data_IF_337472641227
#
_entry.id   IF_337472641227
#
_cell.length_a   1.000
_cell.length_b   1.000
_cell.length_c   1.000
_cell.angle_alpha   90.00
_cell.angle_beta   90.00
_cell.angle_gamma   90.00
#
_symmetry.space_group_name_H-M   'P 1'
#
loop_
_entity.id
_entity.type
_entity.pdbx_description
1 polymer ?
2 water ?
#
# COMPACT_ATOMS: atom_id res chain seq x y z
N UNK A 5 19.60 -1.17 16.96
CA UNK A 5 19.74 -2.62 17.09
C UNK A 5 18.77 -3.34 16.16
N UNK A 6 17.65 -2.66 15.88
CA UNK A 6 16.64 -3.10 14.91
C UNK A 6 17.22 -3.12 13.48
N UNK A 7 18.18 -2.23 13.24
CA UNK A 7 18.87 -2.13 11.95
C UNK A 7 19.58 -3.42 11.55
N UNK A 8 20.21 -4.08 12.51
CA UNK A 8 20.92 -5.33 12.28
C UNK A 8 19.94 -6.47 11.98
N UNK A 9 18.83 -6.48 12.72
CA UNK A 9 17.80 -7.49 12.52
C UNK A 9 17.27 -7.44 11.08
N UNK A 10 17.05 -6.22 10.59
CA UNK A 10 16.51 -6.01 9.24
C UNK A 10 17.53 -6.38 8.15
N UNK A 11 18.79 -6.00 8.37
CA UNK A 11 19.88 -6.40 7.49
C UNK A 11 19.87 -7.93 7.28
N UNK A 12 19.72 -8.69 8.35
CA UNK A 12 19.69 -10.16 8.18
C UNK A 12 18.37 -10.74 7.66
N UNK A 13 17.25 -10.03 7.84
CA UNK A 13 15.99 -10.37 7.18
C UNK A 13 16.03 -10.03 5.68
N UNK A 14 16.48 -8.82 5.36
CA UNK A 14 16.65 -8.37 3.97
C UNK A 14 17.48 -9.35 3.14
N UNK A 15 18.52 -9.92 3.76
CA UNK A 15 19.35 -10.94 3.11
C UNK A 15 18.58 -12.24 2.92
N UNK A 16 18.00 -12.74 4.01
CA UNK A 16 17.26 -13.98 4.00
C UNK A 16 16.08 -13.98 3.02
N UNK A 17 15.39 -12.84 2.90
CA UNK A 17 14.15 -12.74 2.13
C UNK A 17 14.28 -12.03 0.79
N UNK A 18 15.12 -11.00 0.73
CA UNK A 18 15.22 -10.14 -0.46
C UNK A 18 16.33 -10.60 -1.41
N UNK A 19 17.58 -10.53 -0.95
CA UNK A 19 18.69 -11.09 -1.71
C UNK A 19 18.71 -12.60 -1.54
N UNK A 35 19.45 -7.79 -8.36
CA UNK A 35 18.91 -9.00 -7.76
C UNK A 35 18.73 -8.83 -6.25
N UNK A 36 17.99 -7.80 -5.87
CA UNK A 36 17.64 -7.52 -4.48
C UNK A 36 16.18 -7.88 -4.12
N UNK A 37 15.22 -7.42 -4.91
CA UNK A 37 13.79 -7.67 -4.63
C UNK A 37 13.39 -7.36 -3.19
N UNK A 38 13.21 -6.07 -2.89
CA UNK A 38 12.77 -5.61 -1.58
C UNK A 38 11.27 -5.77 -1.34
N UNK A 39 10.51 -5.97 -2.41
CA UNK A 39 9.10 -6.31 -2.26
C UNK A 39 8.90 -7.61 -1.44
N UNK A 40 9.92 -8.45 -1.38
CA UNK A 40 9.85 -9.62 -0.52
C UNK A 40 10.03 -9.28 0.97
N UNK A 41 10.67 -8.15 1.25
CA UNK A 41 10.85 -7.70 2.63
C UNK A 41 9.84 -6.63 3.00
N UNK A 42 9.48 -5.78 2.05
CA UNK A 42 8.59 -4.67 2.31
C UNK A 42 7.15 -5.14 2.45
N UNK A 43 6.86 -6.33 1.89
CA UNK A 43 5.52 -6.92 1.98
C UNK A 43 5.51 -8.12 2.95
N UNK A 44 6.59 -8.21 3.72
CA UNK A 44 6.76 -9.23 4.74
C UNK A 44 6.35 -8.63 6.11
N UNK A 45 5.61 -9.40 6.90
CA UNK A 45 5.03 -8.91 8.15
C UNK A 45 6.03 -8.39 9.15
N UNK A 46 7.16 -9.06 9.28
CA UNK A 46 8.17 -8.67 10.27
C UNK A 46 9.14 -7.64 9.70
N UNK A 47 9.64 -7.85 8.50
CA UNK A 47 10.61 -6.91 7.93
C UNK A 47 9.97 -5.54 7.63
N UNK A 48 8.68 -5.49 7.27
CA UNK A 48 8.04 -4.21 7.00
C UNK A 48 7.90 -3.40 8.27
N UNK A 49 7.55 -4.07 9.37
CA UNK A 49 7.45 -3.42 10.70
C UNK A 49 8.77 -2.79 11.07
N UNK A 50 9.86 -3.53 10.95
CA UNK A 50 11.18 -2.99 11.26
C UNK A 50 11.48 -1.77 10.38
N UNK A 51 11.11 -1.85 9.10
CA UNK A 51 11.30 -0.74 8.12
C UNK A 51 10.61 0.54 8.55
N UNK A 52 9.32 0.42 8.82
CA UNK A 52 8.47 1.55 9.23
C UNK A 52 9.00 2.24 10.46
N UNK A 53 9.47 1.45 11.42
CA UNK A 53 10.00 1.96 12.68
C UNK A 53 11.36 2.64 12.49
N UNK A 54 12.15 2.12 11.54
CA UNK A 54 13.50 2.62 11.29
C UNK A 54 13.49 3.89 10.43
N UNK A 55 12.50 4.03 9.55
CA UNK A 55 12.40 5.26 8.71
C UNK A 55 11.91 6.45 9.50
N UNK A 56 11.11 6.17 10.52
CA UNK A 56 10.65 7.22 11.43
C UNK A 56 11.80 7.75 12.24
N UNK A 57 12.66 6.84 12.71
CA UNK A 57 13.82 7.19 13.54
C UNK A 57 14.90 7.90 12.73
N UNK A 58 15.07 7.45 11.49
CA UNK A 58 16.11 7.96 10.59
C UNK A 58 15.76 9.33 9.99
N UNK A 59 14.54 9.81 10.25
CA UNK A 59 14.01 11.07 9.73
C UNK A 59 13.19 11.77 10.82
N UNK A 60 13.58 11.55 12.08
CA UNK A 60 12.83 12.08 13.23
C UNK A 60 12.99 13.58 13.40
N UNK A 61 14.03 14.14 12.79
CA UNK A 61 14.32 15.57 12.88
C UNK A 61 13.60 16.36 11.80
N UNK A 62 12.90 15.65 10.90
CA UNK A 62 12.15 16.27 9.81
C UNK A 62 10.67 16.43 10.10
N UNK A 63 10.10 17.53 9.63
CA UNK A 63 8.71 17.89 9.86
C UNK A 63 7.80 17.49 8.67
N UNK A 64 7.11 16.35 8.77
CA UNK A 64 6.22 15.93 7.67
C UNK A 64 4.95 15.32 8.20
N UNK A 65 3.89 15.46 7.43
CA UNK A 65 2.57 15.02 7.84
C UNK A 65 2.11 13.82 7.00
N UNK A 66 2.87 13.55 5.92
CA UNK A 66 2.55 12.45 5.01
C UNK A 66 3.82 11.87 4.38
N UNK A 67 3.78 10.57 4.10
CA UNK A 67 4.85 9.82 3.42
C UNK A 67 4.36 9.12 2.18
N UNK A 68 5.25 8.89 1.24
CA UNK A 68 4.89 8.22 0.01
C UNK A 68 6.01 8.33 -0.97
N UNK A 69 5.78 7.81 -2.17
CA UNK A 69 6.75 7.87 -3.29
C UNK A 69 6.11 7.26 -4.54
N UNK A 70 6.93 6.80 -5.50
CA UNK A 70 6.39 6.35 -6.81
C UNK A 70 5.99 4.90 -6.77
N UNK A 71 4.84 4.64 -7.39
CA UNK A 71 4.08 3.41 -7.15
C UNK A 71 4.73 2.04 -7.42
N UNK A 72 4.06 1.07 -6.81
CA UNK A 72 4.63 -0.15 -6.30
C UNK A 72 5.73 0.09 -5.26
N UNK A 73 6.99 0.13 -5.71
CA UNK A 73 8.12 0.04 -4.81
C UNK A 73 7.95 0.79 -3.50
N UNK A 74 7.50 2.05 -3.59
CA UNK A 74 7.48 2.94 -2.45
C UNK A 74 6.28 2.72 -1.53
N UNK A 75 5.23 2.10 -2.08
CA UNK A 75 3.92 2.02 -1.41
C UNK A 75 3.94 1.24 -0.10
N UNK A 76 4.39 -0.03 -0.11
CA UNK A 76 4.58 -0.76 1.16
C UNK A 76 5.56 -0.08 2.14
N UNK A 77 6.54 0.66 1.62
CA UNK A 77 7.41 1.41 2.51
C UNK A 77 6.63 2.52 3.24
N UNK A 78 5.90 3.35 2.48
CA UNK A 78 5.18 4.49 3.08
C UNK A 78 4.16 4.02 4.13
N UNK A 79 3.46 2.96 3.77
CA UNK A 79 2.43 2.33 4.58
C UNK A 79 3.02 1.70 5.88
N UNK A 80 4.22 1.13 5.77
CA UNK A 80 5.05 0.76 6.92
C UNK A 80 5.21 1.89 7.92
N UNK A 81 5.51 3.08 7.39
CA UNK A 81 5.78 4.27 8.19
C UNK A 81 4.49 4.73 8.84
N UNK A 83 1.83 2.84 9.60
CA UNK A 83 1.40 1.88 10.62
C UNK A 83 2.34 1.68 11.83
N UNK A 84 3.53 2.26 11.79
CA UNK A 84 4.44 2.20 12.95
C UNK A 84 4.00 3.20 14.02
N UNK A 85 4.49 2.99 15.25
CA UNK A 85 4.14 3.79 16.41
C UNK A 85 4.67 5.20 16.32
N UNK A 86 3.96 6.12 16.95
CA UNK A 86 4.37 7.52 16.97
C UNK A 86 3.25 8.46 16.56
N UNK A 87 3.62 9.64 16.10
CA UNK A 87 2.64 10.65 15.69
C UNK A 87 1.97 10.24 14.37
N UNK A 88 0.82 10.86 14.08
CA UNK A 88 0.00 10.53 12.91
C UNK A 88 0.57 11.05 11.57
N UNK A 89 1.17 10.13 10.82
CA UNK A 89 1.64 10.40 9.46
C UNK A 89 0.69 9.68 8.51
N UNK A 90 0.18 10.38 7.51
CA UNK A 90 -0.62 9.76 6.44
C UNK A 90 0.27 9.34 5.30
N UNK A 91 -0.29 8.65 4.32
CA UNK A 91 0.51 8.13 3.22
C UNK A 91 -0.06 8.59 1.88
N UNK A 92 0.70 8.38 0.81
CA UNK A 92 0.19 8.71 -0.50
C UNK A 92 0.89 7.83 -1.51
N UNK A 93 0.37 7.80 -2.74
CA UNK A 93 0.95 7.03 -3.84
C UNK A 93 1.03 7.86 -5.10
N UNK A 94 2.23 8.03 -5.63
CA UNK A 94 2.43 8.69 -6.92
C UNK A 94 2.29 7.65 -8.00
N UNK A 95 1.24 7.79 -8.81
CA UNK A 95 1.08 6.97 -9.99
C UNK A 95 2.19 7.24 -10.99
N UNK A 96 2.68 6.19 -11.64
CA UNK A 96 3.69 6.37 -12.67
C UNK A 96 3.08 6.48 -14.07
N UNK A 97 1.84 6.01 -14.23
CA UNK A 97 1.10 6.12 -15.49
C UNK A 97 -0.22 6.88 -15.35
N UNK A 98 -0.72 7.36 -16.49
CA UNK A 98 -1.94 8.18 -16.55
C UNK A 98 -3.15 7.43 -16.02
N UNK A 100 -7.18 9.11 -14.23
CA UNK A 100 -8.28 9.11 -13.27
C UNK A 100 -9.56 8.37 -13.73
N UNK A 101 -9.37 7.21 -14.34
CA UNK A 101 -10.41 6.49 -15.10
C UNK A 101 -11.59 5.99 -14.27
N UNK A 102 -12.81 6.37 -14.66
CA UNK A 102 -14.03 5.98 -13.96
C UNK A 102 -15.29 6.59 -14.56
N UNK A 104 -10.05 8.54 -10.36
CA UNK A 104 -8.74 8.39 -9.72
C UNK A 104 -8.04 9.76 -9.61
N UNK A 105 -6.73 9.76 -9.36
CA UNK A 105 -5.97 10.95 -9.00
C UNK A 105 -4.48 10.68 -9.24
N UNK A 106 -3.73 11.73 -9.59
CA UNK A 106 -2.28 11.66 -9.87
C UNK A 106 -1.45 11.20 -8.67
N UNK A 107 -1.62 11.88 -7.55
CA UNK A 107 -1.14 11.41 -6.27
C UNK A 107 -2.36 10.95 -5.47
N UNK A 108 -2.33 9.70 -5.03
CA UNK A 108 -3.47 9.13 -4.30
C UNK A 108 -3.31 9.23 -2.78
N UNK A 109 -4.43 9.33 -2.06
CA UNK A 109 -4.42 9.45 -0.61
C UNK A 109 -4.92 10.81 -0.15
N UNK A 110 -5.00 11.05 1.17
CA UNK A 110 -5.29 12.39 1.66
C UNK A 110 -4.49 13.47 0.92
N UNK A 111 -5.12 14.64 0.73
CA UNK A 111 -4.57 15.82 0.03
C UNK A 111 -3.14 16.11 0.44
N UNK A 112 -2.28 16.27 -0.56
CA UNK A 112 -0.86 16.56 -0.38
C UNK A 112 -0.52 18.04 -0.64
N UNK A 113 -1.47 18.79 -1.19
CA UNK A 113 -1.25 20.19 -1.48
C UNK A 113 -0.97 21.03 -0.22
N UNK A 114 0.13 21.78 -0.25
CA UNK A 114 0.52 22.67 0.85
C UNK A 114 1.02 21.95 2.08
N UNK A 115 1.32 20.66 1.95
CA UNK A 115 1.80 19.88 3.08
C UNK A 115 3.29 19.67 2.99
N UNK A 116 3.91 19.51 4.15
CA UNK A 116 5.29 19.05 4.28
C UNK A 116 5.31 17.52 4.17
N UNK A 117 6.16 17.01 3.28
CA UNK A 117 6.02 15.62 2.82
C UNK A 117 7.37 14.88 2.71
N UNK A 118 7.40 13.63 3.18
CA UNK A 118 8.57 12.78 3.03
C UNK A 118 8.42 11.80 1.85
N UNK A 119 9.35 11.88 0.89
CA UNK A 119 9.46 10.93 -0.24
C UNK A 119 10.28 9.74 0.21
N UNK A 120 9.70 8.53 0.05
CA UNK A 120 10.39 7.26 0.30
C UNK A 120 10.55 6.40 -0.96
N UNK A 121 11.48 5.46 -0.88
CA UNK A 121 11.68 4.46 -1.91
C UNK A 121 12.10 3.16 -1.24
N UNK A 122 11.88 2.04 -1.92
CA UNK A 122 12.41 0.81 -1.37
C UNK A 122 13.90 0.77 -1.70
N UNK A 123 14.22 0.56 -2.97
CA UNK A 123 15.61 0.56 -3.43
C UNK A 123 15.86 1.62 -4.51
N UNK A 124 16.84 2.50 -4.26
CA UNK A 124 17.22 3.51 -5.23
C UNK A 124 18.63 3.27 -5.80
N UNK A 125 18.73 3.26 -7.13
CA UNK A 125 20.03 3.17 -7.76
C UNK A 125 20.55 4.57 -8.12
N UNK A 126 20.06 5.13 -9.23
CA UNK A 126 20.54 6.42 -9.73
C UNK A 126 19.93 7.61 -8.99
N UNK A 127 18.76 7.41 -8.39
CA UNK A 127 18.02 8.49 -7.73
C UNK A 127 16.83 8.87 -8.58
N UNK A 128 16.64 8.13 -9.66
CA UNK A 128 15.62 8.41 -10.68
C UNK A 128 14.17 8.26 -10.23
N UNK A 129 13.84 7.13 -9.59
CA UNK A 129 12.47 6.86 -9.17
C UNK A 129 11.92 7.86 -8.12
N UNK A 130 12.69 8.11 -7.04
CA UNK A 130 12.14 9.05 -6.05
C UNK A 130 12.08 10.50 -6.57
N UNK A 131 12.91 10.83 -7.56
CA UNK A 131 12.84 12.12 -8.25
C UNK A 131 11.56 12.32 -9.05
N UNK A 132 11.05 11.23 -9.64
CA UNK A 132 9.79 11.29 -10.39
C UNK A 132 8.65 11.67 -9.46
N UNK A 133 8.72 11.14 -8.23
CA UNK A 133 7.74 11.38 -7.18
C UNK A 133 7.88 12.81 -6.64
N UNK A 134 9.13 13.25 -6.46
CA UNK A 134 9.47 14.61 -6.08
C UNK A 134 8.93 15.62 -7.10
N UNK A 135 9.21 15.37 -8.38
CA UNK A 135 8.74 16.24 -9.45
C UNK A 135 7.22 16.35 -9.43
N UNK A 136 6.52 15.24 -9.18
CA UNK A 136 5.05 15.22 -9.16
C UNK A 136 4.45 15.96 -7.95
N UNK A 137 5.10 15.80 -6.80
CA UNK A 137 4.69 16.45 -5.56
C UNK A 137 4.87 17.96 -5.61
N UNK A 138 6.00 18.40 -6.15
CA UNK A 138 6.25 19.84 -6.32
C UNK A 138 5.16 20.49 -7.17
N UNK A 139 4.84 19.87 -8.31
CA UNK A 139 3.72 20.32 -9.16
C UNK A 139 2.36 20.21 -8.47
N UNK A 140 2.18 19.22 -7.59
CA UNK A 140 0.95 19.11 -6.80
C UNK A 140 0.84 20.33 -5.90
N UNK A 141 1.99 20.82 -5.44
CA UNK A 141 2.04 21.97 -4.55
C UNK A 141 2.37 21.54 -3.15
N UNK A 142 3.11 20.43 -3.05
CA UNK A 142 3.61 19.93 -1.77
C UNK A 142 5.07 20.31 -1.51
N UNK A 143 5.41 20.38 -0.22
CA UNK A 143 6.78 20.65 0.20
C UNK A 143 7.51 19.34 0.53
N UNK A 144 8.58 19.06 -0.21
CA UNK A 144 9.37 17.85 -0.01
C UNK A 144 10.40 18.12 1.08
N UNK A 145 10.42 17.24 2.06
CA UNK A 145 11.16 17.44 3.29
C UNK A 145 12.55 16.80 3.15
N UNK A 146 12.58 15.63 2.53
CA UNK A 146 13.79 14.90 2.22
C UNK A 146 13.43 13.56 1.61
N UNK A 147 14.45 12.81 1.20
CA UNK A 147 14.28 11.49 0.63
C UNK A 147 14.95 10.40 1.50
N UNK A 148 14.15 9.44 1.92
CA UNK A 148 14.63 8.30 2.70
C UNK A 148 14.36 6.98 1.96
N UNK A 149 15.40 6.17 1.80
CA UNK A 149 15.25 4.88 1.12
C UNK A 149 15.64 3.73 2.06
N UNK A 150 15.02 2.55 1.87
CA UNK A 150 15.40 1.36 2.67
C UNK A 150 16.80 0.88 2.29
N UNK A 151 17.03 0.74 0.97
CA UNK A 151 18.32 0.32 0.44
C UNK A 151 18.84 1.33 -0.59
N UNK A 152 20.06 1.82 -0.36
CA UNK A 152 20.74 2.74 -1.29
C UNK A 152 21.33 2.01 -2.51
N UNK A 154 24.69 2.36 -8.61
CA UNK A 154 24.18 1.79 -7.36
C UNK A 154 24.67 2.60 -6.17
N UNK A 155 25.16 3.80 -6.48
CA UNK A 155 25.87 4.66 -5.53
C UNK A 155 25.89 6.15 -5.93
N UNK A 156 25.27 6.50 -7.05
CA UNK A 156 25.20 7.88 -7.51
C UNK A 156 23.99 8.70 -7.06
N UNK A 157 23.13 8.11 -6.22
CA UNK A 157 21.84 8.71 -5.87
C UNK A 157 21.88 9.95 -4.97
N UNK A 158 22.77 9.96 -3.98
CA UNK A 158 22.80 11.06 -3.01
C UNK A 158 23.04 12.41 -3.68
N UNK A 159 23.96 12.41 -4.65
CA UNK A 159 24.39 13.63 -5.34
C UNK A 159 23.32 14.11 -6.32
N UNK A 160 22.47 13.19 -6.77
CA UNK A 160 21.37 13.54 -7.67
C UNK A 160 20.22 14.18 -6.90
N UNK A 161 19.96 13.65 -5.71
CA UNK A 161 18.94 14.19 -4.81
C UNK A 161 19.39 15.56 -4.30
N UNK A 162 20.67 15.66 -3.93
CA UNK A 162 21.24 16.91 -3.40
C UNK A 162 21.13 18.05 -4.40
N UNK A 163 21.24 17.73 -5.69
CA UNK A 163 21.16 18.70 -6.78
C UNK A 163 19.75 19.30 -6.88
N UNK A 164 18.76 18.61 -6.33
CA UNK A 164 17.40 19.12 -6.21
C UNK A 164 17.19 19.84 -4.88
N UNK A 165 18.27 20.02 -4.12
CA UNK A 165 18.22 20.72 -2.84
C UNK A 165 17.57 19.93 -1.72
N UNK A 166 17.75 18.61 -1.73
CA UNK A 166 17.06 17.71 -0.79
C UNK A 166 18.04 16.72 -0.16
N UNK A 167 17.92 16.53 1.16
CA UNK A 167 18.78 15.56 1.84
C UNK A 167 18.28 14.14 1.58
N UNK A 168 19.23 13.25 1.39
CA UNK A 168 18.94 11.86 1.09
C UNK A 168 19.55 10.94 2.14
N UNK A 169 18.71 10.05 2.68
CA UNK A 169 19.13 9.14 3.74
C UNK A 169 18.68 7.72 3.45
N UNK A 170 19.38 6.73 4.02
CA UNK A 170 19.03 5.33 3.80
C UNK A 170 19.26 4.47 5.04
N UNK A 171 18.55 3.35 5.10
CA UNK A 171 18.78 2.35 6.15
C UNK A 171 20.00 1.49 5.81
N UNK A 172 19.92 0.74 4.70
CA UNK A 172 21.00 -0.18 4.31
C UNK A 172 21.66 0.26 3.01
N UNK A 173 22.93 -0.13 2.84
CA UNK A 173 23.66 0.22 1.63
C UNK A 173 24.41 -0.95 1.02
N UNK A 174 25.73 -0.89 1.10
CA UNK A 174 26.60 -1.80 0.36
C UNK A 174 27.04 -2.98 1.22
N UNK A 175 27.88 -2.68 2.20
CA UNK A 175 28.46 -3.69 3.10
C UNK A 175 27.42 -4.45 3.93
N UNK A 176 26.27 -3.82 4.19
CA UNK A 176 25.25 -4.39 5.07
C UNK A 176 24.68 -5.73 4.62
N UNK A 177 24.42 -5.85 3.32
CA UNK A 177 23.95 -7.10 2.72
C UNK A 177 25.09 -8.03 2.28
N UNK A 178 26.31 -7.49 2.27
CA UNK A 178 27.47 -8.22 1.73
C UNK A 178 27.33 -8.36 0.23
N UNK A 179 26.85 -7.30 -0.41
CA UNK A 179 26.55 -7.29 -1.83
C UNK A 179 27.02 -5.98 -2.48
N UNK B 5 -18.51 0.78 17.39
CA UNK B 5 -18.05 2.11 17.02
C UNK B 5 -16.75 2.08 16.22
N UNK B 6 -16.19 0.89 16.04
CA UNK B 6 -15.06 0.69 15.13
C UNK B 6 -15.62 0.76 13.69
N UNK B 7 -16.73 0.06 13.48
CA UNK B 7 -17.44 0.04 12.20
C UNK B 7 -18.13 1.38 11.95
N UNK B 8 -18.69 1.94 13.03
CA UNK B 8 -19.33 3.23 12.97
C UNK B 8 -18.30 4.33 12.71
N UNK B 9 -17.17 4.27 13.41
CA UNK B 9 -16.12 5.26 13.23
C UNK B 9 -15.52 5.23 11.82
N UNK B 10 -15.41 4.04 11.24
CA UNK B 10 -14.89 3.92 9.87
C UNK B 10 -15.83 4.56 8.84
N UNK B 11 -17.12 4.21 8.91
CA UNK B 11 -18.17 4.87 8.11
C UNK B 11 -18.02 6.39 8.14
N UNK B 12 -18.07 6.98 9.34
CA UNK B 12 -17.97 8.42 9.50
C UNK B 12 -16.70 9.02 8.90
N UNK B 13 -15.58 8.33 9.10
CA UNK B 13 -14.32 8.74 8.48
C UNK B 13 -14.43 8.72 6.95
N UNK B 14 -15.00 7.66 6.41
CA UNK B 14 -15.14 7.51 4.97
C UNK B 14 -16.02 8.61 4.39
N UNK B 15 -17.14 8.91 5.06
CA UNK B 15 -18.02 10.00 4.65
C UNK B 15 -17.22 11.30 4.56
N UNK B 16 -16.66 11.74 5.68
CA UNK B 16 -15.89 13.00 5.68
C UNK B 16 -14.64 12.95 4.81
N UNK B 17 -13.96 11.82 4.77
CA UNK B 17 -12.71 11.71 4.01
C UNK B 17 -12.83 11.38 2.52
N UNK B 18 -13.83 10.59 2.15
CA UNK B 18 -13.81 9.92 0.85
C UNK B 18 -14.82 10.36 -0.20
N UNK B 19 -15.90 11.02 0.21
CA UNK B 19 -16.92 11.46 -0.76
C UNK B 19 -16.57 12.72 -1.59
N UNK B 20 -16.61 12.56 -2.92
CA UNK B 20 -16.31 13.61 -3.88
C UNK B 20 -17.56 13.90 -4.74
N UNK B 21 -18.11 15.11 -4.64
CA UNK B 21 -19.24 15.51 -5.48
C UNK B 21 -18.80 16.08 -6.81
N UNK B 22 -19.53 15.68 -7.83
CA UNK B 22 -19.27 16.04 -9.22
C UNK B 22 -19.48 14.86 -10.13
N UNK B 23 -19.86 15.16 -11.37
CA UNK B 23 -19.93 14.18 -12.48
C UNK B 23 -19.29 12.84 -12.14
N UNK B 30 -20.65 3.74 -15.89
CA UNK B 30 -21.83 4.47 -15.45
C UNK B 30 -21.51 5.93 -15.14
N UNK B 31 -22.43 6.84 -15.49
CA UNK B 31 -22.38 8.23 -15.01
C UNK B 31 -22.70 8.23 -13.51
N UNK B 32 -22.10 9.13 -12.75
CA UNK B 32 -22.16 9.04 -11.28
C UNK B 32 -22.65 10.28 -10.53
N UNK B 33 -22.15 11.45 -10.91
CA UNK B 33 -22.34 12.70 -10.15
C UNK B 33 -21.91 12.75 -8.65
N UNK B 34 -21.28 11.67 -8.17
CA UNK B 34 -20.71 11.60 -6.82
C UNK B 34 -20.08 10.23 -6.56
N UNK B 35 -18.76 10.20 -6.38
CA UNK B 35 -18.04 8.94 -6.13
C UNK B 35 -17.26 8.89 -4.81
N UNK B 36 -16.72 7.72 -4.48
CA UNK B 36 -16.00 7.50 -3.23
C UNK B 36 -14.50 7.90 -3.24
N UNK B 37 -13.63 7.12 -3.88
CA UNK B 37 -12.20 7.44 -3.77
C UNK B 37 -11.78 7.09 -2.34
N UNK B 38 -11.65 5.79 -2.13
CA UNK B 38 -11.40 5.23 -0.81
C UNK B 38 -9.98 5.42 -0.41
N UNK B 39 -9.12 5.73 -1.38
CA UNK B 39 -7.71 5.93 -1.15
C UNK B 39 -7.44 7.03 -0.15
N UNK B 40 -8.39 7.96 -0.02
CA UNK B 40 -8.29 9.01 0.97
C UNK B 40 -8.53 8.47 2.37
N UNK B 41 -9.20 7.32 2.45
CA UNK B 41 -9.41 6.63 3.71
C UNK B 41 -8.37 5.53 3.94
N UNK B 42 -8.04 4.76 2.89
CA UNK B 42 -7.16 3.59 3.03
C UNK B 42 -5.70 3.99 3.24
N UNK B 43 -5.37 5.23 2.83
CA UNK B 43 -4.02 5.77 3.08
C UNK B 43 -4.04 6.80 4.20
N UNK B 44 -5.14 6.80 4.97
CA UNK B 44 -5.28 7.64 6.17
C UNK B 44 -4.90 6.86 7.43
N UNK B 45 -4.05 7.47 8.26
CA UNK B 45 -3.52 6.81 9.45
C UNK B 45 -4.60 6.21 10.36
N UNK B 46 -5.72 6.91 10.51
CA UNK B 46 -6.77 6.48 11.42
C UNK B 46 -7.61 5.44 10.74
N UNK B 47 -8.04 5.74 9.52
CA UNK B 47 -8.94 4.86 8.79
C UNK B 47 -8.28 3.55 8.37
N UNK B 48 -6.97 3.58 8.11
CA UNK B 48 -6.27 2.39 7.64
C UNK B 48 -6.26 1.34 8.73
N UNK B 49 -6.03 1.81 9.96
CA UNK B 49 -6.02 0.96 11.16
C UNK B 49 -7.39 0.40 11.47
N UNK B 50 -8.44 1.14 11.12
CA UNK B 50 -9.78 0.65 11.27
C UNK B 50 -10.09 -0.40 10.26
N UNK B 51 -9.61 -0.20 9.03
CA UNK B 51 -9.84 -1.17 7.94
C UNK B 51 -9.16 -2.51 8.25
N UNK B 52 -7.91 -2.46 8.71
CA UNK B 52 -7.12 -3.66 9.00
C UNK B 52 -7.70 -4.58 10.05
N UNK B 53 -8.05 -4.01 11.20
CA UNK B 53 -8.72 -4.73 12.28
C UNK B 53 -10.06 -5.33 11.80
N UNK B 54 -10.92 -4.49 11.22
CA UNK B 54 -12.23 -4.93 10.76
C UNK B 54 -12.17 -6.06 9.72
N UNK B 55 -11.27 -5.97 8.75
CA UNK B 55 -11.14 -7.04 7.75
C UNK B 55 -10.70 -8.36 8.35
N UNK B 56 -9.74 -8.30 9.27
CA UNK B 56 -9.31 -9.48 10.01
C UNK B 56 -10.48 -10.16 10.76
N UNK B 57 -11.39 -9.38 11.32
CA UNK B 57 -12.56 -9.94 12.01
C UNK B 57 -13.58 -10.49 11.05
N UNK B 58 -13.85 -9.73 10.00
CA UNK B 58 -14.72 -10.13 8.90
C UNK B 58 -14.31 -11.47 8.28
N UNK B 59 -12.99 -11.76 8.29
CA UNK B 59 -12.44 -12.92 7.59
C UNK B 59 -11.81 -13.95 8.55
N UNK B 60 -12.15 -13.85 9.83
CA UNK B 60 -11.53 -14.62 10.92
C UNK B 60 -11.63 -16.14 10.74
N UNK B 61 -12.70 -16.57 10.07
CA UNK B 61 -12.97 -18.00 9.86
C UNK B 61 -12.15 -18.60 8.71
N UNK B 62 -11.42 -17.75 7.97
CA UNK B 62 -10.62 -18.18 6.82
C UNK B 62 -9.13 -18.32 7.16
N UNK B 63 -8.49 -19.36 6.63
CA UNK B 63 -7.13 -19.73 7.05
C UNK B 63 -6.01 -19.23 6.11
N UNK B 64 -6.12 -18.00 5.64
CA UNK B 64 -5.19 -17.48 4.66
C UNK B 64 -3.87 -17.03 5.29
N UNK B 65 -2.79 -17.18 4.55
CA UNK B 65 -1.48 -16.81 5.06
C UNK B 65 -0.95 -15.51 4.44
N UNK B 66 -1.64 -15.01 3.41
CA UNK B 66 -1.30 -13.72 2.80
C UNK B 66 -2.54 -12.97 2.32
N UNK B 67 -2.42 -11.65 2.22
CA UNK B 67 -3.48 -10.78 1.67
C UNK B 67 -2.94 -9.90 0.56
N UNK B 68 -3.77 -9.63 -0.43
CA UNK B 68 -3.41 -8.67 -1.44
C UNK B 68 -4.44 -8.68 -2.53
N UNK B 69 -4.20 -7.88 -3.56
CA UNK B 69 -5.07 -7.90 -4.71
C UNK B 69 -4.54 -6.97 -5.78
N UNK B 70 -5.45 -6.47 -6.62
CA UNK B 70 -5.08 -5.72 -7.82
C UNK B 70 -4.50 -4.35 -7.49
N UNK B 71 -3.29 -4.13 -7.96
CA UNK B 71 -2.51 -2.95 -7.64
C UNK B 71 -3.24 -1.65 -7.68
N UNK B 72 -2.78 -0.86 -6.71
CA UNK B 72 -3.29 0.40 -6.24
C UNK B 72 -4.39 0.17 -5.23
N UNK B 73 -5.65 0.08 -5.67
CA UNK B 73 -6.76 0.06 -4.72
C UNK B 73 -6.59 -0.93 -3.58
N UNK B 74 -6.27 -2.17 -3.93
CA UNK B 74 -6.11 -3.23 -2.97
C UNK B 74 -4.89 -3.10 -2.05
N UNK B 75 -3.81 -2.51 -2.55
CA UNK B 75 -2.53 -2.42 -1.82
C UNK B 75 -2.67 -1.86 -0.38
N UNK B 76 -3.18 -0.61 -0.21
CA UNK B 76 -3.25 -0.13 1.18
C UNK B 76 -4.17 -0.97 2.05
N UNK B 77 -5.25 -1.53 1.49
CA UNK B 77 -6.10 -2.43 2.26
C UNK B 77 -5.33 -3.65 2.75
N UNK B 78 -4.59 -4.27 1.83
CA UNK B 78 -3.76 -5.45 2.09
C UNK B 78 -2.70 -5.23 3.17
N UNK B 79 -1.97 -4.10 3.14
CA UNK B 79 -0.92 -3.91 4.17
C UNK B 79 -1.52 -3.45 5.52
N UNK B 80 -2.75 -2.95 5.47
CA UNK B 80 -3.49 -2.63 6.71
C UNK B 80 -3.77 -3.88 7.51
N UNK B 81 -4.14 -4.94 6.79
CA UNK B 81 -4.42 -6.23 7.37
C UNK B 81 -3.14 -6.84 7.91
N UNK B 83 -0.48 -5.26 8.85
CA UNK B 83 0.04 -4.45 9.98
C UNK B 83 -0.82 -4.46 11.24
N UNK B 84 -2.03 -5.01 11.10
CA UNK B 84 -2.96 -5.20 12.19
C UNK B 84 -2.46 -6.31 13.12
N UNK B 85 -2.81 -6.20 14.40
CA UNK B 85 -2.50 -7.19 15.41
C UNK B 85 -3.11 -8.56 15.14
N UNK B 86 -2.47 -9.61 15.65
CA UNK B 86 -3.00 -10.96 15.52
C UNK B 86 -2.00 -11.86 14.82
N UNK B 87 -2.49 -12.97 14.28
CA UNK B 87 -1.65 -13.94 13.58
C UNK B 87 -0.92 -13.29 12.42
N UNK B 88 0.31 -13.72 12.20
CA UNK B 88 1.13 -13.25 11.10
C UNK B 88 0.51 -13.56 9.74
N UNK B 89 0.30 -12.49 8.97
CA UNK B 89 -0.19 -12.56 7.63
C UNK B 89 0.67 -11.60 6.81
N UNK B 90 1.24 -12.09 5.70
CA UNK B 90 2.01 -11.28 4.80
C UNK B 90 1.11 -10.72 3.71
N UNK B 91 1.69 -9.84 2.90
CA UNK B 91 0.92 -9.19 1.86
C UNK B 91 1.56 -9.46 0.51
N UNK B 92 0.80 -9.36 -0.56
CA UNK B 92 1.37 -9.40 -1.89
C UNK B 92 0.75 -8.28 -2.69
N UNK B 93 1.15 -8.12 -3.95
CA UNK B 93 0.53 -7.18 -4.89
C UNK B 93 0.38 -7.82 -6.29
N UNK B 94 -0.84 -7.86 -6.81
CA UNK B 94 -1.04 -8.29 -8.19
C UNK B 94 -0.92 -7.08 -9.11
N UNK B 95 0.02 -7.13 -10.05
CA UNK B 95 0.19 -6.02 -11.01
C UNK B 95 -0.88 -6.04 -12.10
N UNK B 96 -1.30 -4.86 -12.56
CA UNK B 96 -2.25 -4.70 -13.65
C UNK B 96 -1.68 -5.19 -14.99
N UNK B 97 -1.22 -6.44 -14.98
CA UNK B 97 -0.71 -7.16 -16.15
C UNK B 97 0.59 -6.55 -16.70
N UNK B 98 1.40 -5.98 -15.79
CA UNK B 98 2.71 -5.40 -16.14
C UNK B 98 3.74 -6.48 -16.50
N UNK B 99 4.58 -6.18 -17.49
CA UNK B 99 5.64 -7.09 -17.94
C UNK B 99 7.02 -6.40 -17.86
N UNK B 102 13.67 -4.17 -16.17
CA UNK B 102 14.52 -5.24 -15.67
C UNK B 102 13.83 -6.16 -14.65
N UNK B 104 10.88 -7.18 -12.26
CA UNK B 104 9.49 -7.16 -11.80
C UNK B 104 8.99 -8.53 -11.34
N UNK B 105 7.80 -8.91 -11.82
CA UNK B 105 6.97 -9.98 -11.24
C UNK B 105 5.53 -9.55 -11.42
N UNK B 106 4.64 -10.46 -11.74
CA UNK B 106 3.21 -10.12 -11.83
C UNK B 106 2.53 -10.17 -10.46
N UNK B 107 2.97 -11.06 -9.59
CA UNK B 107 2.54 -11.05 -8.18
C UNK B 107 3.74 -10.72 -7.31
N UNK B 108 3.68 -9.57 -6.66
CA UNK B 108 4.85 -9.02 -6.00
C UNK B 108 4.75 -9.28 -4.52
N UNK B 109 5.90 -9.52 -3.88
CA UNK B 109 5.95 -9.77 -2.45
C UNK B 109 6.28 -11.21 -2.11
N UNK B 110 6.35 -11.53 -0.80
CA UNK B 110 6.64 -12.91 -0.40
C UNK B 110 5.82 -13.98 -1.15
N UNK B 111 6.49 -15.09 -1.41
CA UNK B 111 5.98 -16.26 -2.14
C UNK B 111 4.55 -16.67 -1.81
N UNK B 112 3.73 -16.79 -2.83
CA UNK B 112 2.34 -17.23 -2.67
C UNK B 112 2.09 -18.65 -3.18
N UNK B 113 3.01 -19.19 -4.01
CA UNK B 113 2.83 -20.55 -4.57
C UNK B 113 2.47 -21.57 -3.49
N UNK B 114 1.33 -22.24 -3.71
CA UNK B 114 0.85 -23.32 -2.85
C UNK B 114 0.36 -22.86 -1.50
N UNK B 115 0.01 -21.58 -1.39
CA UNK B 115 -0.42 -21.02 -0.12
C UNK B 115 -1.87 -20.60 -0.18
N UNK B 116 -2.56 -20.63 0.98
CA UNK B 116 -3.91 -20.08 1.08
C UNK B 116 -3.82 -18.57 1.21
N UNK B 117 -4.67 -17.90 0.47
CA UNK B 117 -4.47 -16.48 0.18
C UNK B 117 -5.82 -15.76 0.27
N UNK B 118 -5.84 -14.53 0.76
CA UNK B 118 -7.07 -13.73 0.74
C UNK B 118 -6.97 -12.60 -0.26
N UNK B 119 -8.04 -12.43 -1.04
CA UNK B 119 -8.14 -11.32 -1.96
C UNK B 119 -8.90 -10.14 -1.34
N UNK B 120 -8.21 -9.01 -1.26
CA UNK B 120 -8.82 -7.76 -0.81
C UNK B 120 -9.01 -6.78 -1.96
N UNK B 121 -10.00 -5.91 -1.78
CA UNK B 121 -10.22 -4.80 -2.67
C UNK B 121 -10.63 -3.62 -1.80
N UNK B 122 -10.47 -2.41 -2.31
CA UNK B 122 -10.97 -1.23 -1.60
C UNK B 122 -12.47 -0.98 -1.91
N UNK B 123 -12.79 -0.72 -3.16
CA UNK B 123 -14.18 -0.64 -3.61
C UNK B 123 -14.45 -1.63 -4.73
N UNK B 124 -15.52 -2.41 -4.57
CA UNK B 124 -15.91 -3.44 -5.52
C UNK B 124 -17.27 -3.11 -6.15
N UNK B 125 -17.27 -2.89 -7.45
CA UNK B 125 -18.48 -2.61 -8.19
C UNK B 125 -18.86 -3.85 -9.03
N UNK B 126 -18.11 -4.05 -10.12
CA UNK B 126 -18.32 -5.17 -11.00
C UNK B 126 -17.77 -6.46 -10.39
N UNK B 127 -16.72 -6.32 -9.57
CA UNK B 127 -16.02 -7.50 -9.06
C UNK B 127 -15.04 -8.08 -10.06
N UNK B 128 -14.99 -7.50 -11.26
CA UNK B 128 -14.01 -7.87 -12.29
C UNK B 128 -12.58 -7.66 -11.80
N UNK B 129 -12.37 -6.54 -11.08
CA UNK B 129 -11.08 -6.19 -10.51
C UNK B 129 -10.53 -7.26 -9.53
N UNK B 130 -11.24 -7.54 -8.41
CA UNK B 130 -10.75 -8.62 -7.54
C UNK B 130 -10.65 -10.02 -8.20
N UNK B 131 -11.54 -10.32 -9.15
CA UNK B 131 -11.45 -11.59 -9.91
C UNK B 131 -10.22 -11.70 -10.80
N UNK B 132 -9.71 -10.56 -11.27
CA UNK B 132 -8.46 -10.52 -12.04
C UNK B 132 -7.30 -10.96 -11.15
N UNK B 133 -7.31 -10.49 -9.91
CA UNK B 133 -6.34 -10.94 -8.92
C UNK B 133 -6.53 -12.44 -8.65
N UNK B 134 -7.80 -12.86 -8.53
CA UNK B 134 -8.16 -14.26 -8.33
C UNK B 134 -7.63 -15.18 -9.45
N UNK B 135 -7.88 -14.78 -10.69
CA UNK B 135 -7.43 -15.54 -11.85
C UNK B 135 -5.92 -15.69 -11.82
N UNK B 136 -5.22 -14.58 -11.57
CA UNK B 136 -3.75 -14.55 -11.59
C UNK B 136 -3.11 -15.28 -10.40
N UNK B 137 -3.78 -15.24 -9.25
CA UNK B 137 -3.30 -15.98 -8.10
C UNK B 137 -3.46 -17.46 -8.36
N UNK B 138 -4.66 -17.89 -8.76
CA UNK B 138 -4.90 -19.30 -9.03
C UNK B 138 -3.86 -19.82 -10.01
N UNK B 139 -3.65 -19.09 -11.10
CA UNK B 139 -2.64 -19.41 -12.11
C UNK B 139 -1.20 -19.54 -11.56
N UNK B 140 -0.88 -18.78 -10.51
CA UNK B 140 0.42 -18.87 -9.84
C UNK B 140 0.50 -20.04 -8.84
N UNK B 141 -0.58 -20.83 -8.76
CA UNK B 141 -0.66 -21.97 -7.86
C UNK B 141 -1.07 -21.63 -6.43
N UNK B 142 -1.59 -20.42 -6.22
CA UNK B 142 -2.14 -20.04 -4.93
C UNK B 142 -3.60 -20.47 -4.86
N UNK B 143 -4.00 -20.91 -3.68
CA UNK B 143 -5.39 -21.19 -3.41
C UNK B 143 -6.04 -19.94 -2.80
N UNK B 144 -7.19 -19.53 -3.34
CA UNK B 144 -7.88 -18.34 -2.84
C UNK B 144 -9.00 -18.73 -1.87
N UNK B 145 -8.94 -18.18 -0.66
CA UNK B 145 -9.94 -18.54 0.36
C UNK B 145 -11.25 -17.78 0.21
N UNK B 146 -11.22 -16.65 -0.50
CA UNK B 146 -12.38 -15.77 -0.64
C UNK B 146 -11.98 -14.34 -0.93
N UNK B 147 -12.97 -13.49 -1.20
CA UNK B 147 -12.75 -12.05 -1.47
C UNK B 147 -13.36 -11.22 -0.34
N UNK B 148 -12.64 -10.19 0.09
CA UNK B 148 -13.16 -9.24 1.07
C UNK B 148 -12.83 -7.80 0.66
N UNK B 149 -13.84 -6.93 0.67
CA UNK B 149 -13.71 -5.53 0.23
C UNK B 149 -14.14 -4.53 1.33
N UNK B 150 -13.60 -3.31 1.33
CA UNK B 150 -14.00 -2.32 2.33
C UNK B 150 -15.45 -1.84 2.08
N UNK B 151 -15.67 -1.26 0.91
CA UNK B 151 -16.99 -0.82 0.50
C UNK B 151 -17.49 -1.68 -0.65
N UNK B 152 -18.76 -2.07 -0.56
CA UNK B 152 -19.46 -2.69 -1.67
C UNK B 152 -20.32 -1.65 -2.38
N UNK B 153 -20.42 -1.77 -3.71
CA UNK B 153 -21.18 -0.81 -4.52
C UNK B 153 -22.41 -1.44 -5.19
N UNK B 154 -22.99 -2.43 -4.50
CA UNK B 154 -24.31 -2.97 -4.81
C UNK B 154 -24.61 -3.28 -6.29
N UNK B 155 -23.69 -4.01 -6.94
CA UNK B 155 -23.99 -4.68 -8.22
C UNK B 155 -23.95 -6.20 -7.98
N UNK B 156 -23.75 -7.00 -9.02
CA UNK B 156 -23.80 -8.46 -8.87
C UNK B 156 -22.52 -9.07 -8.33
N UNK B 157 -21.83 -8.31 -7.47
CA UNK B 157 -20.48 -8.64 -7.03
C UNK B 157 -20.40 -10.01 -6.35
N UNK B 158 -21.33 -10.29 -5.43
CA UNK B 158 -21.41 -11.61 -4.80
C UNK B 158 -21.66 -12.72 -5.82
N UNK B 159 -22.68 -12.53 -6.66
CA UNK B 159 -23.11 -13.52 -7.66
C UNK B 159 -22.03 -13.82 -8.70
N UNK B 160 -21.19 -12.82 -8.97
CA UNK B 160 -20.08 -12.93 -9.91
C UNK B 160 -18.88 -13.60 -9.24
N UNK B 161 -18.54 -13.15 -8.02
CA UNK B 161 -17.52 -13.83 -7.19
C UNK B 161 -17.95 -15.28 -6.90
N UNK B 162 -19.18 -15.47 -6.41
CA UNK B 162 -19.75 -16.80 -6.14
C UNK B 162 -19.56 -17.77 -7.29
N UNK B 163 -19.66 -17.24 -8.51
CA UNK B 163 -19.58 -18.02 -9.74
C UNK B 163 -18.21 -18.67 -9.95
N UNK B 164 -17.21 -18.17 -9.23
CA UNK B 164 -15.85 -18.73 -9.27
C UNK B 164 -15.57 -19.57 -8.04
N UNK B 165 -16.62 -19.78 -7.24
CA UNK B 165 -16.57 -20.65 -6.07
C UNK B 165 -16.24 -19.92 -4.79
N UNK B 166 -16.30 -18.61 -4.82
CA UNK B 166 -15.77 -17.81 -3.72
C UNK B 166 -16.81 -17.01 -2.96
N UNK B 167 -16.62 -16.95 -1.64
CA UNK B 167 -17.45 -16.09 -0.80
C UNK B 167 -16.97 -14.65 -0.92
N UNK B 168 -17.93 -13.75 -0.87
CA UNK B 168 -17.66 -12.34 -0.96
C UNK B 168 -18.21 -11.67 0.30
N UNK B 169 -17.33 -10.89 0.95
CA UNK B 169 -17.70 -10.11 2.12
C UNK B 169 -17.25 -8.67 1.99
N UNK B 170 -17.90 -7.78 2.74
CA UNK B 170 -17.52 -6.38 2.77
C UNK B 170 -17.75 -5.78 4.17
N UNK B 171 -17.03 -4.70 4.50
CA UNK B 171 -17.28 -3.95 5.73
C UNK B 171 -18.50 -3.02 5.60
N UNK B 172 -18.59 -2.32 4.47
CA UNK B 172 -19.53 -1.22 4.31
C UNK B 172 -20.29 -1.23 2.99
N UNK B 173 -21.62 -1.17 3.11
CA UNK B 173 -22.49 -0.95 1.95
C UNK B 173 -22.70 0.55 1.72
N UNK B 174 -23.30 0.91 0.59
CA UNK B 174 -23.61 2.32 0.33
C UNK B 174 -24.54 2.93 1.38
N UNK B 175 -25.47 2.12 1.91
CA UNK B 175 -26.40 2.61 2.94
C UNK B 175 -25.73 2.90 4.29
N UNK B 176 -24.56 2.29 4.52
CA UNK B 176 -23.74 2.56 5.71
C UNK B 176 -22.99 3.88 5.57
N UNK B 177 -22.94 4.36 4.33
CA UNK B 177 -22.24 5.59 4.00
C UNK B 177 -23.22 6.73 3.70
N UNK B 178 -24.52 6.43 3.67
CA UNK B 178 -25.56 7.40 3.33
C UNK B 178 -25.52 7.74 1.85
N UNK B 179 -25.19 6.74 1.05
CA UNK B 179 -24.94 6.93 -0.38
C UNK B 179 -25.68 5.91 -1.20
#
# INVERSE_FOLDING_TARGET
SNAXSKKAELAELVKELAVVHGKVTLSSGKEADYYVDLRRATLHARASRLIGELLRELTADWDYVAVGGLTLGADPVATSVXHADGREIHAFVVRKEAKKHGXQRRIEGPDVVGKKVLVVEDTTTTGNSPLTAVKALREAGAEVVGVATVVDRATGAADVIAAEGLEYRYILGLEDLGLA
SNAXSKKAELAELVKELAVVHGKVTLSSGKEADYYVDLRRATLHARASRLIGELLRELTADWDYVAVGGLTLGADPVATSVXHADGREIHAFVVRKEAKKHGXQRRIEGPDVVGKKVLVVEDTTTTGNSPLTAVKALREAGAEVVGVATVVDRATGAADVIAAEGLEYRYILGLEDLGLA
#
